data_IF_851238944972
#
_entry.id   IF_851238944972
#
_cell.length_a   1.000
_cell.length_b   1.000
_cell.length_c   1.000
_cell.angle_alpha   90.00
_cell.angle_beta   90.00
_cell.angle_gamma   90.00
#
_symmetry.space_group_name_H-M   'P 1'
#
loop_
_entity.id
_entity.type
_entity.pdbx_description
1 polymer ?
#
# COMPACT_ATOMS: atom_id res chain seq x y z
N UNK A 1 9.21 9.37 16.87
CA UNK A 1 8.36 8.28 17.98
C UNK A 1 8.01 7.10 17.27
N UNK A 2 8.19 6.07 18.48
CA UNK A 2 8.29 4.54 17.80
C UNK A 2 6.63 4.12 17.92
N UNK A 3 6.23 2.92 17.32
CA UNK A 3 5.04 2.22 17.49
C UNK A 3 5.13 1.21 18.36
N UNK A 4 4.21 1.67 19.63
CA UNK A 4 4.42 0.18 20.62
C UNK A 4 3.93 -1.08 19.36
N UNK A 5 5.50 -2.48 19.97
CA UNK A 5 5.30 -3.57 19.04
C UNK A 5 3.64 -3.93 19.43
N UNK A 6 2.60 -3.97 19.93
CA UNK A 6 2.00 -5.02 20.47
C UNK A 6 0.74 -3.97 19.57
N UNK A 7 0.75 -2.76 19.13
CA UNK A 7 -0.31 -2.15 18.04
C UNK A 7 -0.25 -2.83 16.73
N UNK A 8 1.26 -3.44 16.05
CA UNK A 8 1.55 -4.34 15.09
C UNK A 8 0.79 -5.58 15.36
N UNK A 9 1.44 -6.11 16.54
CA UNK A 9 1.23 -7.77 16.69
C UNK A 9 -0.39 -8.05 16.46
N UNK A 10 -1.14 -6.82 17.10
CA UNK A 10 -2.66 -7.03 17.18
C UNK A 10 -3.02 -6.53 15.85
N UNK A 11 -2.99 -6.14 15.01
CA UNK A 11 -2.96 -5.60 13.79
C UNK A 11 -3.80 -6.80 12.77
N UNK A 12 -4.67 -6.82 12.38
CA UNK A 12 -5.55 -7.56 11.41
C UNK A 12 -4.62 -7.63 9.83
N UNK A 13 -3.98 -6.18 9.76
CA UNK A 13 -3.64 -5.53 8.37
C UNK A 13 -2.63 -4.46 8.40
N UNK A 14 -1.73 -4.26 7.77
CA UNK A 14 -1.25 -3.02 8.11
C UNK A 14 -0.61 -2.40 6.63
N UNK A 15 -1.12 -1.21 6.70
CA UNK A 15 -1.37 -0.22 5.07
C UNK A 15 -0.13 0.54 5.33
N UNK A 16 0.68 0.92 4.66
CA UNK A 16 1.35 2.09 4.55
C UNK A 16 1.09 2.56 2.84
N UNK A 17 1.30 4.41 3.57
CA UNK A 17 1.05 5.30 2.23
C UNK A 17 2.29 5.31 1.70
N UNK A 18 3.57 4.86 1.73
CA UNK A 18 4.42 5.27 1.40
C UNK A 18 4.87 3.78 0.02
N UNK A 19 5.32 3.30 -0.60
CA UNK A 19 5.54 2.62 -1.63
C UNK A 19 7.43 2.46 -2.00
N UNK A 20 7.75 1.24 -2.25
CA UNK A 20 9.06 1.04 -2.84
C UNK A 20 9.04 -0.36 -3.82
N UNK A 21 10.01 -0.03 -5.01
CA UNK A 21 10.09 -0.44 -6.15
C UNK A 21 11.05 -1.69 -5.57
N UNK A 22 10.63 -2.97 -5.71
CA UNK A 22 11.26 -4.07 -5.25
C UNK A 22 11.65 -4.71 -3.86
N UNK A 23 11.55 -3.66 -2.64
CA UNK A 23 11.53 -4.16 -1.61
C UNK A 23 10.64 -3.04 -0.44
N UNK A 24 10.49 -4.07 0.76
CA UNK A 24 9.30 -3.17 1.65
C UNK A 24 9.79 -1.99 1.96
N UNK A 25 8.57 -1.20 2.52
CA UNK A 25 9.46 0.22 3.01
C UNK A 25 9.67 -0.16 4.48
N UNK A 26 10.36 0.75 4.87
CA UNK A 26 10.70 0.33 6.36
C UNK A 26 10.04 0.11 7.31
N UNK A 27 8.25 0.95 7.29
CA UNK A 27 7.34 0.81 8.04
C UNK A 27 6.43 -0.88 7.91
N UNK A 28 6.76 -1.38 6.58
CA UNK A 28 5.92 -2.64 6.44
C UNK A 28 7.39 -3.69 6.78
N UNK A 29 8.67 -3.34 6.37
CA UNK A 29 9.56 -4.13 7.21
C UNK A 29 9.78 -4.34 8.61
N UNK A 30 9.35 -3.59 9.68
CA UNK A 30 8.75 -3.36 10.84
C UNK A 30 8.04 -4.27 10.98
N UNK A 31 6.55 -3.86 10.27
CA UNK A 31 5.40 -4.68 10.62
C UNK A 31 5.48 -6.29 10.32
N UNK A 32 6.43 -6.48 9.69
CA UNK A 32 6.62 -8.31 9.04
C UNK A 32 7.75 -8.61 10.14
N UNK A 33 8.66 -7.60 11.22
CA UNK A 33 9.05 -8.53 12.19
C UNK A 33 8.48 -8.21 13.45
N UNK A 34 7.24 -7.82 13.69
CA UNK A 34 6.04 -7.81 14.37
C UNK A 34 5.33 -8.93 14.25
N UNK A 35 5.23 -9.72 13.10
CA UNK A 35 4.47 -10.77 12.76
C UNK A 35 3.32 -10.60 11.85
N UNK A 36 3.34 -8.89 11.38
CA UNK A 36 1.99 -8.69 10.21
C UNK A 36 1.83 -9.87 9.43
N UNK A 37 0.88 -11.02 9.23
CA UNK A 37 0.29 -11.73 8.41
C UNK A 37 -0.24 -11.02 6.70
N UNK A 38 -0.87 -9.98 7.07
CA UNK A 38 -1.51 -9.01 5.97
C UNK A 38 -1.00 -7.62 6.10
N UNK A 39 -0.44 -7.35 4.67
CA UNK A 39 0.47 -5.82 4.69
C UNK A 39 0.42 -5.57 2.98
N UNK A 40 0.42 -4.09 3.11
CA UNK A 40 -0.04 -3.73 1.42
C UNK A 40 0.97 -2.20 1.57
N UNK A 41 1.44 -1.55 0.33
CA UNK A 41 2.05 -0.57 0.42
C UNK A 41 1.32 0.50 -0.63
N UNK A 42 1.62 1.68 -0.83
CA UNK A 42 1.04 2.49 -0.94
C UNK A 42 0.99 2.54 -2.92
N UNK A 43 1.44 1.67 -3.09
CA UNK A 43 1.35 1.74 -5.22
C UNK A 43 -0.12 1.70 -5.33
N UNK A 44 -0.88 0.61 -4.83
CA UNK A 44 -2.12 0.48 -5.36
C UNK A 44 -2.97 2.03 -5.02
N UNK A 45 -3.22 2.79 -3.78
CA UNK A 45 -3.36 3.81 -3.18
C UNK A 45 -3.04 5.00 -4.20
N UNK A 46 -1.89 5.01 -4.88
CA UNK A 46 -1.53 5.91 -5.97
C UNK A 46 -1.81 6.00 -7.19
N UNK A 47 -2.42 4.71 -7.49
CA UNK A 47 -2.69 4.50 -8.98
C UNK A 47 -3.95 4.42 -8.70
N UNK A 48 -4.62 4.30 -7.79
CA UNK A 48 -6.30 4.12 -7.66
C UNK A 48 -6.66 5.79 -7.44
N UNK A 49 -5.77 6.37 -6.80
CA UNK A 49 -6.14 7.82 -6.59
C UNK A 49 -6.09 8.85 -8.27
N UNK A 50 -5.23 8.41 -8.78
CA UNK A 50 -4.88 9.03 -10.28
C UNK A 50 -6.09 8.39 -11.48
N UNK A 51 -6.74 7.01 -10.85
CA UNK A 51 -7.20 6.22 -11.94
C UNK A 51 -8.82 7.58 -11.88
N UNK A 52 -9.45 7.93 -10.49
CA UNK A 52 -10.25 8.20 -10.02
C UNK A 52 -10.01 10.30 -10.50
N UNK A 53 -8.83 10.44 -10.39
CA UNK A 53 -8.59 11.87 -11.14
C UNK A 53 -8.80 11.98 -12.97
N UNK A 54 -8.76 10.97 -13.18
CA UNK A 54 -8.80 10.53 -14.60
C UNK A 54 -9.95 10.56 -15.09
N UNK A 55 -10.54 9.91 -14.06
CA UNK A 55 -12.20 9.57 -14.55
C UNK A 55 -12.89 10.80 -14.27
N UNK A 56 -12.61 12.00 -13.12
CA UNK A 56 -13.12 13.52 -12.85
C UNK A 56 -12.70 14.26 -14.28
N UNK A 57 -11.68 13.78 -14.73
CA UNK A 57 -11.14 15.18 -15.81
C UNK A 57 -11.80 14.47 -17.24
N UNK A 58 -12.10 12.99 -17.51
CA UNK A 58 -11.96 12.52 -19.02
C UNK A 58 -13.68 11.98 -18.85
N UNK A 59 -14.27 11.38 -17.64
CA UNK A 59 -15.38 10.65 -17.68
C UNK A 59 -15.13 9.07 -17.96
N UNK A 60 -13.87 8.58 -18.04
CA UNK A 60 -13.84 7.43 -18.35
C UNK A 60 -12.69 6.84 -17.08
N UNK A 61 -13.28 5.67 -16.89
CA UNK A 61 -12.81 4.70 -15.12
C UNK A 61 -11.56 3.73 -16.16
N UNK A 62 -10.49 4.24 -15.83
CA UNK A 62 -9.31 3.32 -16.76
C UNK A 62 -8.98 2.06 -16.01
N UNK A 63 -9.21 0.78 -16.73
CA UNK A 63 -8.48 -0.15 -15.95
C UNK A 63 -7.01 -0.70 -15.43
N UNK A 64 -6.71 -0.60 -14.27
CA UNK A 64 -5.35 -0.33 -13.35
C UNK A 64 -4.93 -1.96 -12.72
N UNK A 65 -5.69 -3.11 -13.17
CA UNK A 65 -5.16 -4.22 -12.41
C UNK A 65 -3.98 -4.30 -13.48
N UNK A 66 -3.67 -4.44 -14.99
CA UNK A 66 -2.42 -4.79 -16.08
C UNK A 66 -1.53 -3.69 -14.81
N UNK A 67 -1.50 -3.02 -14.84
CA UNK A 67 -0.65 -1.93 -13.86
C UNK A 67 0.48 -2.64 -12.01
N UNK A 68 0.07 -3.48 -12.17
CA UNK A 68 -0.24 -4.68 -10.65
C UNK A 68 0.90 -5.88 -11.29
N UNK A 69 0.90 -5.96 -12.77
CA UNK A 69 1.45 -7.37 -13.05
C UNK A 69 3.05 -7.23 -13.25
N UNK A 70 3.20 -5.69 -14.00
CA UNK A 70 4.18 -5.28 -14.12
C UNK A 70 5.68 -4.60 -13.33
N UNK A 71 5.30 -5.36 -11.82
CA UNK A 71 6.02 -5.30 -10.82
C UNK A 71 6.58 -6.46 -9.73
#
# INVERSE_FOLDING_TARGET
MAIAPNILQQAGAVYDMQYSKGTDTPFIALAKQQGAQHYSDGFGMLVGQAAHAFYLWRGVMPDVAPLFDEL
#
